data_IF_635866814283
#
_entry.id   IF_635866814283
#
_cell.length_a   1.000
_cell.length_b   1.000
_cell.length_c   1.000
_cell.angle_alpha   90.00
_cell.angle_beta   90.00
_cell.angle_gamma   90.00
#
_symmetry.space_group_name_H-M   'P 1'
#
loop_
_entity.id
_entity.type
_entity.pdbx_description
1 polymer ?
#
# COMPACT_ATOMS: atom_id res chain seq x y z
N UNK A 1 -11.00 -17.45 6.23
CA UNK A 1 -10.36 -15.83 6.55
C UNK A 1 -9.05 -15.16 4.97
N UNK A 2 -8.86 -16.55 4.13
CA UNK A 2 -8.25 -15.99 3.45
C UNK A 2 -8.92 -15.10 2.33
N UNK A 3 -10.31 -15.02 2.12
CA UNK A 3 -10.97 -14.17 1.34
C UNK A 3 -11.24 -12.38 1.67
N UNK A 4 -10.96 -12.03 2.80
CA UNK A 4 -10.89 -10.83 2.47
C UNK A 4 -9.46 -10.14 2.49
N UNK A 5 -8.61 -10.50 1.92
CA UNK A 5 -7.33 -9.57 0.77
C UNK A 5 -7.63 -9.48 -0.21
N UNK A 6 -8.05 -9.16 -1.02
CA UNK A 6 -8.47 -9.11 -2.20
C UNK A 6 -8.93 -7.61 -2.54
N UNK A 7 -8.95 -7.09 -4.35
CA UNK A 7 -9.79 -6.26 -4.38
C UNK A 7 -8.54 -4.91 -3.96
N UNK A 8 -9.35 -3.93 -3.82
CA UNK A 8 -8.56 -2.35 -3.49
C UNK A 8 -8.03 -2.83 -1.77
N UNK A 9 -6.86 -2.56 -1.35
CA UNK A 9 -6.23 -1.77 -0.40
C UNK A 9 -5.55 -0.93 -0.47
N UNK A 10 -6.04 0.17 0.09
CA UNK A 10 -5.32 1.77 -0.25
C UNK A 10 -4.68 2.21 1.35
N UNK A 11 -3.36 2.29 0.57
CA UNK A 11 -2.16 2.93 1.13
C UNK A 11 -2.24 4.07 1.98
N UNK A 12 -2.19 4.40 2.77
CA UNK A 12 -2.30 5.48 3.95
C UNK A 12 -1.43 6.50 4.44
N UNK A 13 -0.99 7.93 3.92
CA UNK A 13 0.07 8.29 4.72
C UNK A 13 -0.81 8.42 5.98
N UNK A 14 0.86 8.80 7.16
CA UNK A 14 0.19 9.02 8.35
C UNK A 14 0.30 10.94 8.51
N UNK A 15 -1.27 11.05 8.75
CA UNK A 15 -0.88 12.24 9.14
C UNK A 15 -0.60 13.62 10.37
N UNK A 16 0.30 14.28 10.41
CA UNK A 16 0.38 14.77 10.77
C UNK A 16 0.43 16.88 11.06
N UNK A 17 0.33 17.13 12.77
CA UNK A 17 0.37 18.40 12.71
C UNK A 17 0.98 19.34 12.80
N UNK A 18 1.22 20.50 12.64
CA UNK A 18 1.93 21.60 12.22
C UNK A 18 3.55 21.54 12.40
N UNK A 19 3.24 21.23 14.11
CA UNK A 19 4.51 21.02 14.85
C UNK A 19 5.14 19.58 14.93
N UNK A 20 4.56 18.33 14.03
CA UNK A 20 5.37 17.45 13.67
C UNK A 20 4.86 16.30 14.79
N UNK A 21 3.98 16.29 15.79
CA UNK A 21 3.47 16.05 16.16
C UNK A 21 1.65 14.65 15.24
N UNK A 22 1.33 13.52 15.16
CA UNK A 22 0.51 12.55 15.11
C UNK A 22 -0.83 13.41 15.00
N UNK A 23 -1.70 13.69 14.07
CA UNK A 23 -2.86 14.40 13.56
C UNK A 23 -4.13 12.74 13.84
N UNK A 24 -3.93 12.88 14.96
CA UNK A 24 -4.90 11.37 15.61
C UNK A 24 -6.72 11.59 14.61
N UNK A 25 -7.36 12.92 14.66
CA UNK A 25 -8.33 13.90 14.56
C UNK A 25 -8.58 13.08 12.66
N UNK A 26 -7.52 13.83 12.06
CA UNK A 26 -6.92 13.63 10.99
C UNK A 26 -7.11 12.18 10.43
N UNK A 27 -6.36 11.43 11.08
CA UNK A 27 -5.83 9.86 11.18
C UNK A 27 -7.92 9.00 10.63
N UNK A 28 -8.05 9.47 12.02
CA UNK A 28 -9.39 9.37 12.29
C UNK A 28 -10.80 9.37 10.60
N UNK A 29 -10.61 10.83 10.27
CA UNK A 29 -11.12 11.27 9.18
C UNK A 29 -10.48 9.94 7.77
N UNK A 30 -9.44 10.20 7.59
CA UNK A 30 -8.88 9.37 6.80
C UNK A 30 -9.59 8.09 6.70
N UNK A 31 -9.18 7.60 7.80
CA UNK A 31 -9.82 6.39 7.61
C UNK A 31 -11.11 5.94 7.81
N UNK A 32 -12.35 6.65 8.12
CA UNK A 32 -13.28 6.94 7.51
C UNK A 32 -13.86 7.25 6.19
N UNK A 33 -12.65 8.34 5.44
CA UNK A 33 -12.93 8.60 4.12
C UNK A 33 -12.14 6.99 3.30
N UNK A 34 -11.31 6.63 3.38
CA UNK A 34 -11.08 5.63 2.87
C UNK A 34 -12.05 4.48 3.11
N UNK A 35 -12.77 3.98 4.47
CA UNK A 35 -13.55 3.19 4.25
C UNK A 35 -15.05 3.26 3.44
N UNK A 36 -15.46 4.43 3.57
CA UNK A 36 -16.12 4.79 2.47
C UNK A 36 -16.15 5.49 1.07
N UNK A 37 -15.08 5.32 0.57
CA UNK A 37 -14.43 5.08 -1.15
C UNK A 37 -14.88 3.89 -1.77
N UNK A 38 -15.08 3.25 -0.31
CA UNK A 38 -15.42 1.98 -0.80
C UNK A 38 -14.14 0.46 -1.50
N UNK A 39 -13.03 1.04 -0.99
CA UNK A 39 -12.25 0.29 -0.49
C UNK A 39 -12.07 -1.65 -0.17
N UNK A 40 -11.40 -2.30 -0.24
CA UNK A 40 -12.02 -3.65 0.61
C UNK A 40 -10.77 -3.85 1.69
N UNK A 41 -10.40 -2.76 1.82
CA UNK A 41 -9.14 -2.53 3.24
C UNK A 41 -8.20 -1.31 3.36
N UNK A 42 -7.63 -1.10 4.17
CA UNK A 42 -7.11 -0.43 4.16
C UNK A 42 -5.31 -1.07 4.91
N UNK A 43 -4.10 -0.23 4.09
CA UNK A 43 -2.95 -1.01 4.58
C UNK A 43 -2.44 0.63 5.28
N UNK A 44 -1.75 0.58 6.85
CA UNK A 44 -0.88 1.68 7.43
C UNK A 44 0.36 1.16 7.59
N UNK A 45 1.62 2.06 8.09
CA UNK A 45 2.69 1.92 8.32
C UNK A 45 3.86 1.72 7.57
N UNK A 46 3.25 1.28 6.18
CA UNK A 46 3.91 1.19 4.85
C UNK A 46 5.02 2.01 4.43
N UNK A 47 5.96 2.15 3.69
CA UNK A 47 6.60 3.25 3.21
C UNK A 47 6.09 4.62 3.46
N UNK A 48 5.03 4.63 2.76
CA UNK A 48 3.90 5.98 2.35
C UNK A 48 3.06 6.48 3.73
N UNK A 49 3.41 5.08 4.84
CA UNK A 49 2.84 5.62 5.95
C UNK A 49 3.81 6.41 7.12
N UNK A 50 5.49 6.32 6.35
CA UNK A 50 6.49 7.04 7.27
C UNK A 50 6.65 6.68 8.34
N UNK A 51 6.71 4.90 8.26
CA UNK A 51 7.32 4.23 9.50
C UNK A 51 8.49 4.47 9.79
N UNK A 52 9.23 4.32 8.82
CA UNK A 52 10.86 4.56 9.53
C UNK A 52 10.99 5.94 9.45
N UNK A 53 10.23 6.77 10.37
CA UNK A 53 10.17 8.12 10.48
C UNK A 53 9.16 8.35 12.19
N UNK A 54 8.42 7.29 12.16
CA UNK A 54 7.70 7.47 13.98
C UNK A 54 8.71 6.77 15.04
N UNK A 55 8.68 6.93 16.13
CA UNK A 55 9.14 6.23 17.23
C UNK A 55 8.18 4.83 17.37
N UNK A 56 8.37 3.62 18.32
CA UNK A 56 7.68 2.69 18.42
C UNK A 56 6.32 3.31 19.05
N UNK A 57 6.21 4.10 20.03
CA UNK A 57 4.90 4.44 20.74
C UNK A 57 4.25 5.36 19.54
N UNK A 58 4.52 6.08 18.69
CA UNK A 58 4.26 6.35 17.60
C UNK A 58 3.27 5.37 16.88
N UNK A 59 4.22 4.91 16.47
CA UNK A 59 3.78 3.14 15.67
C UNK A 59 2.24 2.76 16.38
N UNK A 60 2.40 1.97 17.97
CA UNK A 60 1.27 1.90 18.43
C UNK A 60 -0.11 2.53 18.41
N UNK A 61 0.38 4.06 18.34
CA UNK A 61 -0.57 5.14 18.88
C UNK A 61 -1.11 5.24 17.19
N UNK A 62 -0.40 5.11 15.97
CA UNK A 62 -1.16 4.98 15.21
C UNK A 62 -2.32 3.91 14.57
N UNK A 63 -1.47 2.63 14.79
CA UNK A 63 -2.47 1.51 14.92
C UNK A 63 -3.29 1.13 15.75
N UNK A 64 -3.53 2.09 17.33
CA UNK A 64 -4.56 2.24 17.95
C UNK A 64 -5.76 3.19 17.17
N UNK A 65 -5.07 4.63 16.94
CA UNK A 65 -6.43 4.93 16.21
C UNK A 65 -6.87 4.84 15.17
N UNK A 66 -6.40 4.20 14.31
CA UNK A 66 -6.78 3.30 13.19
C UNK A 66 -7.80 1.72 13.78
N UNK A 67 -7.44 1.50 14.37
CA UNK A 67 -8.46 0.33 14.65
C UNK A 67 -9.60 0.55 15.31
N UNK A 68 -9.47 1.69 16.20
CA UNK A 68 -11.08 2.36 16.77
C UNK A 68 -11.56 3.22 15.65
N UNK A 69 -10.74 3.30 14.87
CA UNK A 69 -11.82 4.34 13.46
C UNK A 69 -12.52 3.07 12.52
N UNK A 70 -11.64 1.99 12.48
CA UNK A 70 -12.04 0.94 11.40
C UNK A 70 -13.35 0.20 12.30
N UNK A 71 -13.65 0.18 13.76
CA UNK A 71 -14.76 -0.05 14.10
C UNK A 71 -15.03 -1.73 13.63
N UNK A 72 -13.55 -2.58 13.78
CA UNK A 72 -13.76 -3.97 13.73
C UNK A 72 -13.85 -4.63 12.96
N UNK A 73 -14.75 -3.69 11.70
CA UNK A 73 -15.82 -4.54 10.09
C UNK A 73 -14.77 -3.99 9.15
N UNK A 74 -13.74 -2.91 8.83
CA UNK A 74 -13.05 -2.66 8.15
C UNK A 74 -11.08 -3.45 8.12
N UNK A 75 -10.86 -4.02 7.16
CA UNK A 75 -9.94 -4.57 7.60
C UNK A 75 -8.45 -4.10 7.35
N UNK A 76 -7.92 -3.93 8.26
CA UNK A 76 -6.42 -3.63 8.49
C UNK A 76 -5.26 -4.17 7.91
N UNK A 77 -4.65 -4.12 7.20
CA UNK A 77 -3.48 -4.50 7.04
C UNK A 77 -2.11 -3.58 7.58
N UNK A 78 -1.21 -3.80 8.22
CA UNK A 78 -0.15 -2.90 8.56
C UNK A 78 1.72 -3.55 8.39
N UNK A 79 2.18 -2.57 8.20
CA UNK A 79 3.27 -2.76 7.63
C UNK A 79 4.08 -2.82 8.68
N UNK A 80 5.05 -4.51 9.38
CA UNK A 80 5.45 -4.61 10.24
C UNK A 80 7.26 -4.77 9.51
N UNK A 81 7.44 -4.45 8.21
CA UNK A 81 9.25 -4.66 7.96
C UNK A 81 10.17 -4.11 9.43
N UNK A 82 10.97 -4.65 9.23
CA UNK A 82 11.86 -4.35 10.51
C UNK A 82 13.31 -5.42 9.84
N UNK A 83 14.22 -4.75 10.33
CA UNK A 83 16.06 -5.24 9.53
C UNK A 83 16.27 -6.24 10.15
N UNK A 84 15.93 -7.31 11.45
CA UNK A 84 16.13 -8.51 12.09
C UNK A 84 15.13 -8.96 12.16
N UNK A 85 14.80 -10.45 11.85
CA UNK A 85 13.58 -11.64 12.17
C UNK A 85 13.57 -11.04 13.15
N UNK A 86 13.61 -11.11 14.09
CA UNK A 86 13.16 -11.28 15.69
C UNK A 86 12.60 -9.90 16.07
N UNK A 87 12.88 -8.68 15.52
CA UNK A 87 12.25 -7.89 15.52
C UNK A 87 11.07 -7.68 14.52
N UNK A 88 10.98 -8.21 13.90
CA UNK A 88 10.16 -8.22 12.38
C UNK A 88 8.54 -8.85 13.26
N UNK A 89 8.68 -10.05 14.00
CA UNK A 89 7.77 -10.96 14.49
C UNK A 89 7.68 -10.33 15.93
N UNK A 90 8.47 -9.60 16.73
CA UNK A 90 7.90 -8.36 17.59
C UNK A 90 6.71 -7.57 16.82
N UNK A 91 7.02 -6.90 16.18
CA UNK A 91 6.37 -5.87 15.69
C UNK A 91 4.75 -6.65 14.86
N UNK A 92 5.14 -7.34 14.21
CA UNK A 92 3.97 -8.33 13.53
C UNK A 92 2.91 -9.13 14.76
N UNK A 93 3.89 -9.13 16.17
CA UNK A 93 2.57 -10.28 16.93
C UNK A 93 1.97 -9.19 17.67
N UNK A 94 2.83 -7.86 17.64
CA UNK A 94 2.00 -6.43 17.81
C UNK A 94 0.86 -6.19 17.01
N UNK A 95 0.70 -6.19 15.91
CA UNK A 95 -0.19 -5.79 15.05
C UNK A 95 -0.94 -6.88 15.24
N UNK A 96 -0.93 -8.11 14.62
CA UNK A 96 -1.48 -8.94 15.58
C UNK A 96 -2.85 -9.02 16.81
N UNK A 97 -2.55 -8.72 17.65
CA UNK A 97 -2.53 -8.83 19.25
C UNK A 97 -3.32 -7.18 19.20
N UNK A 98 -3.09 -6.21 18.07
CA UNK A 98 -3.91 -4.87 18.02
C UNK A 98 -5.12 -5.15 16.91
N UNK A 99 -5.51 -6.09 16.50
CA UNK A 99 -6.44 -6.72 15.16
C UNK A 99 -6.36 -6.61 13.99
N UNK A 100 -4.81 -6.74 13.23
CA UNK A 100 -4.48 -6.58 12.04
C UNK A 100 -5.26 -7.77 11.41
N UNK A 101 -5.59 -7.70 10.22
CA UNK A 101 -6.05 -8.87 9.75
C UNK A 101 -4.96 -9.47 8.85
N UNK A 102 -3.61 -8.52 8.13
CA UNK A 102 -2.65 -9.15 7.98
C UNK A 102 -1.42 -8.52 8.47
N UNK A 103 -0.43 -8.69 8.04
CA UNK A 103 1.00 -7.83 7.81
C UNK A 103 1.67 -7.65 6.53
N UNK A 104 2.05 -6.81 6.31
CA UNK A 104 2.84 -6.22 5.13
C UNK A 104 4.47 -6.08 5.28
N UNK A 105 5.27 -6.94 4.39
CA UNK A 105 6.67 -6.88 5.48
C UNK A 105 7.29 -6.96 3.98
N UNK A 106 8.47 -6.16 3.38
CA UNK A 106 9.30 -5.87 3.05
C UNK A 106 10.56 -6.74 3.28
N UNK A 107 11.42 -7.02 2.13
CA UNK A 107 12.77 -7.88 2.92
C UNK A 107 13.72 -7.44 3.69
N UNK A 108 14.54 -7.49 4.46
CA UNK A 108 15.17 -6.97 5.41
C UNK A 108 16.49 -6.61 4.47
N UNK A 109 17.26 -5.32 4.75
CA UNK A 109 18.35 -4.51 3.73
C UNK A 109 19.36 -5.64 4.32
N UNK A 110 19.80 -6.79 3.01
CA UNK A 110 21.21 -7.54 3.71
C UNK A 110 22.70 -6.62 2.92
N UNK A 111 23.24 -6.71 3.10
CA UNK A 111 24.43 -6.44 2.69
C UNK A 111 24.68 -7.50 1.15
N UNK A 112 24.46 -8.42 1.39
CA UNK A 112 24.00 -8.99 -0.06
C UNK A 112 22.85 -9.48 0.00
N UNK A 113 22.34 -9.68 -1.70
CA UNK A 113 21.16 -10.45 -1.53
C UNK A 113 21.35 -12.02 -1.77
N UNK A 114 20.34 -12.76 -0.56
CA UNK A 114 20.28 -14.00 -0.54
C UNK A 114 19.04 -14.53 -0.27
N UNK A 115 18.77 -15.40 -1.08
CA UNK A 115 17.15 -15.67 -1.39
C UNK A 115 17.16 -16.98 -0.28
N UNK A 116 18.20 -17.74 0.45
CA UNK A 116 18.03 -18.44 1.16
C UNK A 116 18.00 -18.12 2.94
N UNK A 117 18.36 -16.63 2.69
CA UNK A 117 18.37 -15.89 4.29
C UNK A 117 16.88 -15.36 4.40
N UNK A 118 16.48 -14.45 2.92
CA UNK A 118 14.83 -14.44 2.47
C UNK A 118 13.83 -15.32 3.22
N UNK A 119 14.06 -16.07 2.43
CA UNK A 119 13.24 -17.48 2.90
C UNK A 119 13.16 -17.84 4.23
N UNK A 120 14.12 -18.04 5.09
CA UNK A 120 14.03 -18.23 6.43
C UNK A 120 13.43 -16.80 7.26
N UNK A 121 13.81 -16.20 6.72
CA UNK A 121 12.97 -14.62 7.14
C UNK A 121 11.42 -14.89 7.05
N UNK A 122 11.25 -15.23 5.78
CA UNK A 122 9.56 -15.15 6.10
C UNK A 122 9.01 -16.41 6.38
N UNK A 123 9.72 -16.96 5.91
CA UNK A 123 9.19 -18.35 6.63
C UNK A 123 9.11 -18.38 8.58
N UNK A 124 9.94 -17.32 9.20
CA UNK A 124 10.02 -17.54 10.90
C UNK A 124 8.91 -16.63 10.77
N UNK A 125 8.93 -15.43 10.43
CA UNK A 125 7.72 -14.59 10.56
C UNK A 125 6.56 -14.92 10.47
N UNK A 126 6.12 -16.28 9.57
CA UNK A 126 5.18 -16.35 9.05
C UNK A 126 4.43 -17.42 10.07
N UNK A 127 5.41 -18.60 10.22
CA UNK A 127 5.14 -19.62 11.26
C UNK A 127 5.36 -18.94 13.38
N UNK A 128 5.43 -17.33 13.36
CA UNK A 128 5.18 -16.99 14.47
C UNK A 128 3.25 -16.16 15.02
N UNK A 129 3.14 -16.14 13.64
CA UNK A 129 1.47 -15.52 13.69
C UNK A 129 0.42 -16.66 12.96
N UNK A 130 -0.46 -15.93 13.31
CA UNK A 130 -2.13 -16.63 13.00
C UNK A 130 -2.76 -16.03 11.81
N UNK A 131 -2.59 -15.21 11.20
CA UNK A 131 -2.57 -14.01 10.01
C UNK A 131 -1.99 -14.16 9.41
N UNK A 132 -1.78 -14.01 7.96
CA UNK A 132 -1.49 -13.67 6.95
C UNK A 132 -0.05 -12.60 7.22
N UNK A 133 0.61 -12.90 5.94
CA UNK A 133 2.02 -12.01 5.79
C UNK A 133 1.83 -11.40 3.99
N UNK A 134 1.72 -10.31 3.65
CA UNK A 134 1.42 -9.97 2.73
C UNK A 134 3.12 -10.02 2.26
N UNK A 135 4.14 -10.39 1.44
CA UNK A 135 5.23 -10.51 1.16
C UNK A 135 5.24 -9.13 0.23
N UNK A 136 6.16 -8.43 0.53
CA UNK A 136 6.61 -7.03 -0.06
C UNK A 136 7.25 -7.10 -0.99
N UNK A 137 7.73 -7.06 -2.47
CA UNK A 137 8.72 -6.66 -3.46
C UNK A 137 8.62 -5.80 -4.05
N UNK A 138 9.27 -4.92 -3.03
CA UNK A 138 9.65 -3.62 -3.43
C UNK A 138 11.10 -2.91 -3.61
N UNK A 139 11.73 -3.32 -4.65
CA UNK A 139 13.20 -3.33 -4.57
C UNK A 139 14.06 -1.70 -4.25
N UNK A 140 13.18 -0.36 -4.95
CA UNK A 140 13.37 0.62 -3.86
C UNK A 140 13.34 0.93 -2.70
N UNK A 141 12.67 0.33 -2.28
CA UNK A 141 12.63 0.53 -0.34
C UNK A 141 13.26 -0.16 0.24
N UNK A 142 14.00 -0.97 -0.07
CA UNK A 142 15.08 -2.00 0.65
C UNK A 142 16.49 -1.73 0.21
N UNK A 143 16.75 -1.15 -0.71
CA UNK A 143 18.20 -0.94 -1.34
C UNK A 143 18.34 -1.62 -2.33
N UNK A 144 17.50 -1.98 -3.34
CA UNK A 144 18.01 -2.77 -4.59
C UNK A 144 17.69 -4.24 -4.16
N UNK A 145 17.13 -5.11 -3.40
CA UNK A 145 16.64 -6.26 -3.07
C UNK A 145 15.37 -6.92 -3.99
N UNK A 146 15.49 -7.25 -4.82
CA UNK A 146 14.47 -8.13 -5.64
C UNK A 146 14.71 -9.49 -5.37
N UNK A 147 13.09 -10.46 -5.10
CA UNK A 147 12.91 -11.30 -5.16
C UNK A 147 12.33 -11.68 -6.63
N UNK A 148 13.55 -13.08 -6.55
CA UNK A 148 13.22 -13.79 -7.79
C UNK A 148 11.88 -14.64 -7.86
N UNK A 149 11.03 -14.55 -9.23
CA UNK A 149 9.80 -15.34 -9.15
C UNK A 149 9.89 -16.87 -8.41
N UNK A 150 11.19 -17.08 -8.79
CA UNK A 150 11.05 -18.61 -7.94
C UNK A 150 11.07 -18.66 -6.34
N UNK A 151 11.94 -17.74 -5.68
CA UNK A 151 11.57 -17.48 -4.25
C UNK A 151 10.18 -17.12 -3.86
N UNK A 152 9.73 -16.29 -4.88
CA UNK A 152 8.17 -15.58 -4.42
C UNK A 152 7.20 -17.39 -4.16
N UNK A 153 7.27 -17.95 -5.56
CA UNK A 153 6.44 -19.13 -5.63
C UNK A 153 7.16 -20.33 -4.30
N UNK A 154 8.46 -20.38 -4.07
CA UNK A 154 8.87 -21.10 -3.17
C UNK A 154 8.35 -20.79 -1.81
N UNK A 155 8.04 -19.55 -1.21
CA UNK A 155 7.24 -18.28 -0.01
C UNK A 155 5.86 -19.07 -0.07
N UNK A 156 5.50 -19.45 -1.05
CA UNK A 156 3.77 -19.16 -0.77
C UNK A 156 3.73 -20.82 -1.38
N UNK A 157 4.57 -21.50 -1.40
CA UNK A 157 4.02 -23.50 -1.15
C UNK A 157 4.94 -23.29 0.53
N UNK A 158 5.73 -23.18 0.70
CA UNK A 158 6.33 -22.75 2.45
C UNK A 158 5.71 -23.16 3.28
N UNK A 159 4.30 -21.93 3.00
CA UNK A 159 3.31 -21.64 3.85
C UNK A 159 2.00 -21.06 3.13
N UNK A 160 1.26 -21.24 3.61
CA UNK A 160 -0.17 -20.73 3.18
C UNK A 160 0.05 -19.02 3.46
N UNK A 161 0.07 -18.87 4.67
CA UNK A 161 0.26 -17.34 5.25
C UNK A 161 1.37 -16.63 4.65
N UNK A 162 1.72 -17.28 3.16
CA UNK A 162 2.91 -16.68 2.65
C UNK A 162 1.91 -16.52 0.95
N UNK A 163 1.01 -16.61 0.88
CA UNK A 163 0.49 -16.63 -0.73
C UNK A 163 0.16 -15.34 -0.89
N UNK A 164 0.19 -14.29 -0.16
CA UNK A 164 0.04 -13.02 -0.96
C UNK A 164 1.20 -11.93 -0.88
N UNK A 165 1.39 -11.24 -2.05
CA UNK A 165 1.87 -10.83 -2.81
C UNK A 165 1.77 -9.51 -2.86
N UNK A 166 2.13 -8.30 -2.78
CA UNK A 166 2.63 -6.98 -2.99
C UNK A 166 3.62 -6.86 -4.02
N UNK A 167 3.44 -6.43 -5.53
CA UNK A 167 4.54 -6.55 -6.49
C UNK A 167 4.43 -5.30 -7.00
N UNK A 168 5.91 -4.86 -6.99
CA UNK A 168 6.31 -3.21 -7.26
C UNK A 168 7.62 -3.46 -7.69
N UNK A 169 8.14 -4.54 -8.24
CA UNK A 169 9.16 -4.50 -9.33
C UNK A 169 8.94 -4.61 -10.41
N UNK A 170 9.61 -3.79 -11.33
CA UNK A 170 9.42 -3.41 -12.34
C UNK A 170 9.98 -4.35 -13.84
N UNK A 171 9.37 -5.00 -14.57
CA UNK A 171 7.95 -4.96 -15.08
C UNK A 171 7.07 -5.71 -14.34
N UNK A 172 6.13 -4.97 -13.90
CA UNK A 172 5.30 -5.60 -12.74
C UNK A 172 4.16 -6.64 -13.46
N UNK A 173 3.65 -6.26 -14.93
CA UNK A 173 2.74 -6.93 -15.09
C UNK A 173 3.30 -9.03 -16.10
N UNK A 174 4.40 -8.38 -16.42
CA UNK A 174 5.41 -9.59 -16.63
C UNK A 174 5.76 -10.63 -15.47
N UNK A 175 5.82 -9.76 -14.32
CA UNK A 175 6.71 -11.06 -12.96
C UNK A 175 5.13 -11.19 -12.52
N UNK A 176 4.03 -10.49 -12.59
CA UNK A 176 2.84 -11.22 -12.25
C UNK A 176 2.64 -12.49 -13.12
N UNK A 177 2.93 -12.44 -14.75
CA UNK A 177 2.88 -13.72 -15.15
C UNK A 177 3.87 -15.12 -15.21
N UNK A 178 5.09 -14.38 -14.50
CA UNK A 178 5.65 -15.43 -14.18
C UNK A 178 5.82 -15.94 -12.94
N UNK A 179 5.26 -15.46 -11.94
CA UNK A 179 4.69 -16.22 -10.08
C UNK A 179 3.77 -16.62 -10.53
N UNK A 180 2.82 -16.57 -11.52
CA UNK A 180 1.98 -17.53 -11.62
C UNK A 180 1.88 -18.72 -12.54
N UNK A 181 2.80 -18.45 -13.31
CA UNK A 181 2.97 -19.88 -13.80
C UNK A 181 3.59 -20.84 -13.34
N UNK A 182 4.82 -20.18 -11.92
CA UNK A 182 5.39 -21.49 -10.85
C UNK A 182 4.83 -21.46 -9.80
N UNK A 183 3.33 -21.24 -9.55
CA UNK A 183 2.87 -21.02 -8.13
C UNK A 183 1.54 -20.65 -8.55
N UNK A 184 0.02 -21.07 -9.15
CA UNK A 184 -1.05 -19.95 -9.46
C UNK A 184 -1.80 -19.83 -7.73
N UNK A 185 -1.32 -20.33 -6.79
CA UNK A 185 -1.84 -20.14 -5.67
C UNK A 185 -1.32 -19.16 -5.18
N UNK A 186 -0.54 -18.03 -5.49
CA UNK A 186 0.20 -17.04 -5.23
C UNK A 186 -1.06 -15.85 -5.55
N UNK A 187 -1.06 -15.07 -4.35
CA UNK A 187 -2.79 -14.24 -4.90
C UNK A 187 -1.88 -12.49 -4.81
N UNK A 188 -1.72 -12.13 -6.43
CA UNK A 188 -1.05 -10.17 -6.12
C UNK A 188 -1.56 -9.23 -6.27
N UNK A 189 -1.20 -8.77 -5.85
CA UNK A 189 -2.10 -7.81 -5.15
C UNK A 189 -0.55 -6.84 -6.58
N UNK A 190 -0.96 -5.89 -7.50
CA UNK A 190 -0.03 -4.59 -8.11
C UNK A 190 0.11 -3.51 -7.05
N UNK A 191 0.66 -2.80 -7.02
CA UNK A 191 1.30 -1.46 -6.70
C UNK A 191 1.70 0.10 -7.11
N UNK A 192 3.16 0.41 -6.93
CA UNK A 192 2.96 1.61 -7.96
C UNK A 192 2.49 2.45 -8.02
N UNK A 193 1.46 2.52 -7.01
CA UNK A 193 -0.03 3.57 -7.53
C UNK A 193 -0.85 3.39 -8.41
N UNK A 194 -0.77 2.56 -8.57
CA UNK A 194 -1.62 1.84 -9.21
C UNK A 194 -1.55 2.34 -11.01
N UNK A 195 -0.05 2.51 -11.34
CA UNK A 195 0.38 2.68 -12.74
C UNK A 195 0.02 1.77 -13.76
N UNK A 196 0.47 0.45 -13.17
CA UNK A 196 0.00 -0.69 -14.16
C UNK A 196 -1.27 -1.29 -13.78
N UNK A 197 -2.17 -0.73 -13.21
CA UNK A 197 -3.49 -1.39 -12.67
C UNK A 197 -3.85 -2.29 -13.33
N UNK A 198 -4.36 -1.69 -14.36
CA UNK A 198 -4.85 -2.41 -15.86
C UNK A 198 -4.59 -3.65 -16.24
N UNK A 199 -3.09 -3.53 -16.47
CA UNK A 199 -2.03 -4.82 -16.85
C UNK A 199 -2.16 -5.44 -16.06
N UNK A 200 -1.70 -5.36 -14.59
CA UNK A 200 -1.38 -6.27 -13.44
C UNK A 200 -2.71 -7.56 -13.54
N UNK A 201 -4.36 -6.06 -13.58
CA UNK A 201 -5.33 -7.21 -13.47
C UNK A 201 -5.28 -8.12 -14.70
N UNK A 202 -5.61 -7.79 -15.99
CA UNK A 202 -5.36 -8.63 -16.80
C UNK A 202 -4.34 -9.85 -16.91
N UNK A 203 -3.16 -9.80 -16.25
CA UNK A 203 -2.01 -10.82 -16.31
C UNK A 203 -2.56 -12.03 -14.92
N UNK A 204 -3.49 -11.00 -13.83
CA UNK A 204 -4.07 -12.26 -12.87
C UNK A 204 -3.68 -11.84 -11.89
N UNK A 205 -3.59 -10.31 -11.69
CA UNK A 205 -3.44 -9.69 -10.43
C UNK A 205 -5.24 -9.99 -9.89
N UNK A 206 -5.14 -10.28 -8.24
CA UNK A 206 -6.38 -9.93 -7.66
C UNK A 206 -6.56 -8.79 -7.18
N UNK A 207 -5.92 -7.43 -7.51
CA UNK A 207 -6.11 -6.14 -7.08
C UNK A 207 -5.39 -5.49 -7.02
N UNK A 208 -5.12 -4.22 -6.20
CA UNK A 208 -4.07 -3.83 -5.99
C UNK A 208 -3.66 -3.04 -4.23
N UNK A 209 -2.77 -3.06 -4.10
CA UNK A 209 -2.29 -2.58 -2.88
C UNK A 209 -1.47 -1.55 -2.74
N UNK A 210 -1.99 -0.18 -2.82
CA UNK A 210 -1.14 1.11 -3.08
C UNK A 210 -2.00 2.51 -2.36
N UNK A 211 -0.82 3.33 -2.54
CA UNK A 211 -1.64 4.68 -1.93
C UNK A 211 -1.70 5.34 -3.18
N UNK A 212 -3.24 5.97 -3.37
CA UNK A 212 -3.86 6.83 -4.71
C UNK A 212 -4.56 7.78 -3.52
N UNK A 213 -4.58 9.34 -3.77
CA UNK A 213 -5.40 9.85 -3.03
C UNK A 213 -6.62 10.17 -3.51
N UNK A 214 -7.67 9.07 -4.45
CA UNK A 214 -9.00 9.24 -5.08
C UNK A 214 -8.61 7.84 -5.27
N UNK A 215 -8.71 6.73 -4.07
CA UNK A 215 -8.91 5.43 -4.22
C UNK A 215 -10.69 5.12 -4.25
N UNK A 216 -11.44 5.69 -4.87
CA UNK A 216 -12.79 5.43 -5.57
C UNK A 216 -12.25 5.42 -6.67
N UNK A 217 -11.44 5.51 -7.57
CA UNK A 217 -11.37 5.74 -9.19
C UNK A 217 -10.50 4.43 -8.90
N UNK A 218 -9.57 3.48 -8.42
CA UNK A 218 -9.12 2.27 -7.83
C UNK A 218 -10.37 1.31 -8.28
N UNK A 219 -11.41 1.45 -6.83
CA UNK A 219 -12.39 0.73 -6.95
C UNK A 219 -13.19 0.61 -7.91
N UNK A 220 -13.28 1.98 -8.98
CA UNK A 220 -14.04 1.55 -10.20
C UNK A 220 -13.90 0.98 -11.07
N UNK A 221 -12.42 0.78 -11.41
CA UNK A 221 -11.80 0.28 -12.07
C UNK A 221 -11.56 -1.26 -11.86
N UNK A 222 -11.44 -1.74 -10.70
CA UNK A 222 -11.44 -3.10 -10.05
C UNK A 222 -12.67 -3.77 -10.47
N UNK A 223 -14.06 -3.02 -10.07
CA UNK A 223 -15.07 -3.54 -9.69
C UNK A 223 -15.79 -3.74 -11.16
N UNK A 224 -15.31 -2.58 -12.44
CA UNK A 224 -15.71 -2.96 -13.59
C UNK A 224 -15.23 -4.19 -14.38
N UNK A 225 -13.72 -4.81 -14.06
CA UNK A 225 -13.03 -5.59 -14.57
C UNK A 225 -13.64 -6.94 -13.85
N UNK A 226 -13.54 -7.16 -12.82
CA UNK A 226 -14.30 -7.85 -11.97
C UNK A 226 -15.34 -8.50 -12.40
N UNK A 227 -16.33 -7.53 -12.34
CA UNK A 227 -17.44 -7.84 -13.18
C UNK A 227 -17.33 -8.41 -15.08
N UNK A 228 -16.51 -8.48 -15.48
CA UNK A 228 -16.30 -8.47 -16.67
C UNK A 228 -16.37 -7.30 -18.17
N UNK A 229 -16.43 -6.35 -17.32
CA UNK A 229 -16.95 -4.58 -18.07
C UNK A 229 -15.43 -4.32 -18.46
N UNK A 230 -14.28 -4.83 -18.94
CA UNK A 230 -13.12 -4.84 -19.62
C UNK A 230 -12.78 -3.63 -20.01
N UNK A 231 -13.97 -2.93 -20.99
CA UNK A 231 -13.95 -1.75 -21.82
C UNK A 231 -14.26 -0.31 -20.94
N UNK A 232 -14.90 -0.84 -20.07
CA UNK A 232 -15.56 0.61 -19.18
C UNK A 232 -14.49 0.40 -17.89
N UNK A 233 -13.81 -0.93 -17.44
CA UNK A 233 -12.38 -0.90 -16.63
C UNK A 233 -11.16 -0.08 -17.40
N UNK A 234 -11.08 -0.06 -19.11
CA UNK A 234 -10.04 0.52 -19.83
C UNK A 234 -10.40 1.74 -19.87
N UNK A 235 -11.30 2.25 -20.07
CA UNK A 235 -12.19 3.84 -20.57
C UNK A 235 -11.73 4.22 -18.80
N UNK A 236 -11.97 3.78 -17.70
CA UNK A 236 -11.74 4.72 -16.50
C UNK A 236 -10.81 4.65 -16.13
N UNK A 237 -9.58 3.47 -16.41
CA UNK A 237 -7.99 3.34 -16.27
C UNK A 237 -7.57 4.55 -17.41
N UNK A 238 -7.74 4.84 -18.09
CA UNK A 238 -7.14 5.62 -19.21
C UNK A 238 -7.50 7.14 -18.85
N UNK A 239 -8.69 7.50 -18.78
CA UNK A 239 -9.00 8.85 -18.12
C UNK A 239 -8.43 9.09 -17.28
N UNK A 240 -7.97 8.57 -15.65
CA UNK A 240 -7.37 9.12 -15.00
C UNK A 240 -5.95 8.28 -14.73
N UNK A 241 -5.12 7.99 -15.74
CA UNK A 241 -4.13 7.88 -15.90
C UNK A 241 -3.11 8.94 -15.74
N UNK A 242 -3.15 9.49 -16.37
CA UNK A 242 -2.49 11.18 -16.17
C UNK A 242 -2.92 11.51 -14.76
N UNK A 243 -3.63 11.39 -13.84
CA UNK A 243 -3.32 11.73 -12.51
C UNK A 243 -2.47 10.81 -11.88
N UNK A 244 -2.88 9.19 -11.98
CA UNK A 244 -2.29 8.37 -11.27
C UNK A 244 -0.73 8.03 -11.60
N UNK A 245 -0.29 8.57 -12.71
CA UNK A 245 1.33 8.99 -13.17
C UNK A 245 1.40 10.08 -12.32
N UNK A 246 0.94 11.04 -12.48
CA UNK A 246 1.32 12.55 -11.93
C UNK A 246 1.57 12.19 -10.10
N UNK A 247 0.68 11.95 -9.66
CA UNK A 247 0.94 11.74 -8.33
C UNK A 247 1.81 10.35 -7.74
N UNK A 248 2.19 9.31 -8.96
CA UNK A 248 2.99 8.34 -8.78
C UNK A 248 4.71 9.15 -8.76
N UNK A 249 5.22 10.67 -8.76
CA UNK A 249 6.48 10.74 -9.10
C UNK A 249 7.26 10.54 -8.12
N UNK A 250 8.44 10.13 -8.41
CA UNK A 250 9.37 9.45 -7.51
C UNK A 250 10.01 10.71 -6.72
N UNK A 251 10.21 10.21 -5.30
CA UNK A 251 10.75 11.35 -4.21
C UNK A 251 9.37 12.32 -3.79
N UNK A 252 8.78 12.40 -4.35
CA UNK A 252 7.97 13.87 -4.28
C UNK A 252 6.29 13.04 -4.28
N UNK A 253 5.73 11.81 -4.04
CA UNK A 253 4.77 10.80 -4.48
C UNK A 253 3.85 11.16 -2.95
N UNK A 254 5.13 11.02 -2.15
CA UNK A 254 3.51 11.26 -0.48
C UNK A 254 3.70 12.47 0.04
N UNK A 255 3.89 13.47 -0.88
CA UNK A 255 4.15 14.93 -0.38
C UNK A 255 2.88 15.64 -1.35
N UNK A 256 2.49 15.12 -3.02
CA UNK A 256 1.57 15.16 -3.81
C UNK A 256 0.17 14.72 -2.98
N UNK A 257 0.16 13.36 -2.53
CA UNK A 257 -0.76 12.54 -1.81
C UNK A 257 -1.52 13.21 -0.72
N UNK A 258 -0.36 14.00 -0.09
CA UNK A 258 -0.75 14.40 1.28
C UNK A 258 -1.22 15.48 1.02
N UNK A 259 -0.51 16.49 -0.20
CA UNK A 259 -1.47 18.11 -0.81
C UNK A 259 -2.94 17.51 -1.12
N UNK A 260 -3.01 16.69 -1.81
CA UNK A 260 -4.53 16.03 -2.47
C UNK A 260 -5.48 15.94 -1.43
N UNK A 261 -5.24 15.05 -0.68
CA UNK A 261 -5.88 14.88 1.08
C UNK A 261 -6.40 16.02 1.90
N UNK A 262 -5.30 16.77 1.57
CA UNK A 262 -5.44 18.00 2.42
C UNK A 262 -6.37 19.02 1.58
N UNK A 263 -6.12 19.33 0.21
CA UNK A 263 -7.77 19.89 -0.45
C UNK A 263 -8.88 19.48 -0.67
N UNK A 264 -8.60 18.23 -0.37
CA UNK A 264 -10.12 17.17 0.02
C UNK A 264 -10.92 17.45 1.49
N UNK A 265 -9.82 18.14 2.22
CA UNK A 265 -10.23 18.18 3.71
C UNK A 265 -10.25 17.30 4.63
N UNK A 266 -9.59 15.90 4.13
CA UNK A 266 -9.22 14.31 4.98
C UNK A 266 -8.29 15.07 5.80
N UNK A 267 -7.15 15.68 5.57
CA UNK A 267 -6.12 16.35 6.62
C UNK A 267 -6.28 17.69 6.81
N UNK A 268 -5.62 17.89 8.11
CA UNK A 268 -5.25 19.16 8.46
C UNK A 268 -4.30 19.71 7.92
N UNK A 269 -3.12 19.12 7.59
CA UNK A 269 -1.86 19.57 6.62
C UNK A 269 -1.35 18.65 6.08
N UNK A 270 -0.69 19.11 4.82
CA UNK A 270 -0.06 18.10 4.09
C UNK A 270 1.42 17.77 4.48
N UNK A 271 1.49 18.16 5.74
CA UNK A 271 3.21 17.84 6.46
C UNK A 271 3.87 16.76 6.25
N UNK A 272 4.68 16.21 5.52
CA UNK A 272 5.77 15.07 5.47
C UNK A 272 6.90 15.27 6.91
N UNK A 273 6.98 14.53 7.06
CA UNK A 273 8.38 14.46 8.52
C UNK A 273 9.66 14.68 7.76
N UNK A 274 10.96 15.02 8.16
CA UNK A 274 12.12 15.17 7.41
C UNK A 274 12.64 13.63 7.73
N UNK A 275 13.61 13.53 7.04
CA UNK A 275 13.87 13.80 5.47
C UNK A 275 12.24 13.63 4.17
N UNK A 276 12.86 14.84 3.87
CA UNK A 276 11.38 14.78 2.98
C UNK A 276 12.02 15.35 2.08
N UNK A 277 11.13 15.52 0.15
CA UNK A 277 11.35 16.34 -0.52
C UNK A 277 10.22 17.15 -0.54
N UNK A 278 10.35 18.31 -0.51
CA UNK A 278 9.35 19.36 -0.73
C UNK A 278 8.53 19.53 -2.30
N UNK A 279 7.17 19.93 -2.42
CA UNK A 279 6.81 20.26 -3.89
C UNK A 279 6.96 21.44 -3.83
N UNK A 280 7.27 22.04 -5.18
CA UNK A 280 7.10 23.76 -5.63
C UNK A 280 6.13 23.56 -5.93
N UNK A 281 5.89 25.27 -6.05
CA UNK A 281 4.67 25.83 -6.64
C UNK A 281 4.40 25.73 -7.73
N UNK A 282 5.10 25.20 -8.49
CA UNK A 282 4.68 25.18 -10.50
C UNK A 282 4.28 23.68 -10.11
N UNK A 283 4.84 22.99 -9.93
CA UNK A 283 4.19 20.98 -9.64
C UNK A 283 3.13 21.31 -9.25
N UNK A 284 2.53 22.08 -7.75
CA UNK A 284 1.62 21.94 -7.17
C UNK A 284 -0.06 22.82 -8.35
N UNK A 285 0.70 23.96 -8.84
CA UNK A 285 -0.29 24.32 -9.82
C UNK A 285 -0.35 23.42 -11.40
N UNK A 286 0.98 22.57 -11.61
CA UNK A 286 0.20 21.68 -12.57
C UNK A 286 -0.63 20.83 -12.10
N UNK A 287 -0.51 19.82 -10.78
CA UNK A 287 -1.30 19.28 -10.21
C UNK A 287 -3.24 19.88 -10.23
N UNK A 288 -3.06 20.75 -9.73
CA UNK A 288 -4.53 22.03 -10.19
C UNK A 288 -5.06 21.87 -11.46
N UNK A 289 -4.59 22.16 -12.49
CA UNK A 289 -4.61 21.90 -13.62
C UNK A 289 -5.33 20.86 -14.27
N UNK A 290 -4.55 19.48 -13.85
CA UNK A 290 -4.94 18.32 -14.14
C UNK A 290 -5.92 18.46 -13.14
N UNK A 291 -6.13 18.21 -12.03
CA UNK A 291 -7.52 17.94 -11.41
C UNK A 291 -8.61 18.44 -12.00
N UNK A 292 -8.50 19.62 -12.44
CA UNK A 292 -9.64 20.65 -13.06
C UNK A 292 -10.07 19.93 -14.10
N UNK A 293 -8.95 19.71 -15.06
CA UNK A 293 -9.40 18.63 -16.47
C UNK A 293 -10.01 17.32 -16.38
N UNK A 294 -9.51 16.80 -14.98
CA UNK A 294 -10.11 15.64 -14.88
C UNK A 294 -11.63 15.39 -14.32
N UNK A 295 -12.15 16.62 -13.78
CA UNK A 295 -13.76 17.24 -12.95
C UNK A 295 -13.52 16.88 -11.46
N UNK A 296 -12.48 16.86 -10.89
CA UNK A 296 -11.87 16.36 -9.64
C UNK A 296 -11.28 17.51 -8.35
N UNK A 297 -12.03 18.35 -8.71
CA UNK A 297 -11.66 19.64 -7.62
C UNK A 297 -12.71 19.46 -6.38
N UNK A 298 -11.81 20.33 -5.44
CA UNK A 298 -12.79 19.88 -3.83
C UNK A 298 -13.96 20.52 -4.16
N UNK A 299 -14.88 20.27 -3.81
CA UNK A 299 -16.31 20.83 -3.99
C UNK A 299 -15.93 22.09 -3.04
N UNK A 300 -16.00 23.25 -3.36
CA UNK A 300 -15.76 24.66 -2.89
C UNK A 300 -16.74 24.62 -1.32
N UNK A 301 -15.83 24.38 -0.27
CA UNK A 301 -16.88 24.40 1.18
C UNK A 301 -17.57 25.95 1.22
#
# INVERSE_FOLDING_TARGET
>A
MSDLLTGVFNITPTPFLADGAIDHASLTRLTHFTRDAGVNGMTILGVLGEADKLTEAERDAVIETTMAAAGGSFPICIGTTHAGTDGCISWSRRAQQLGAVAVMVAPPKLARSNDAALHRHYVAVAEALDIPVVVQDFPPAVGGITMSPELIAGLAKASPKLQHLKLEDEPSPMKVSQVLALNPDVRIFGGLGGMMFLEELRHGAIGTMTGFAFPEILVRIHRAFASGDIDGATEIFYKYCPLIRFENQPRINLALRKHIYHRRGVIATPRVRAPFSPVDDGTLADLDDLMTRLGLQPKAS
#
